data_IF_517186586837
#
_entry.id   IF_517186586837
#
_cell.length_a   1.000
_cell.length_b   1.000
_cell.length_c   1.000
_cell.angle_alpha   90.00
_cell.angle_beta   90.00
_cell.angle_gamma   90.00
#
_symmetry.space_group_name_H-M   'P 1'
#
loop_
_entity.id
_entity.type
_entity.pdbx_description
1 polymer ?
#
# COMPACT_ATOMS: atom_id res chain seq x y z
N UNK A 1 -23.64 59.52 10.67
CA UNK A 1 -23.15 58.69 9.45
C UNK A 1 -22.07 57.36 10.80
N UNK A 2 -22.70 56.04 10.57
CA UNK A 2 -21.84 55.10 11.07
C UNK A 2 -20.78 54.03 10.53
N UNK A 3 -19.86 54.07 11.37
CA UNK A 3 -18.36 53.74 10.41
C UNK A 3 -18.25 52.65 10.10
N UNK A 4 -17.70 52.15 8.93
CA UNK A 4 -17.32 50.86 8.23
C UNK A 4 -16.23 50.31 8.79
N UNK A 5 -17.01 49.20 9.09
CA UNK A 5 -16.25 47.74 9.98
C UNK A 5 -15.35 47.36 8.65
N UNK A 6 -13.80 47.51 9.41
CA UNK A 6 -12.96 46.81 8.61
C UNK A 6 -12.38 45.58 8.66
N UNK A 7 -13.14 44.85 9.96
CA UNK A 7 -12.79 43.33 9.79
C UNK A 7 -13.49 42.40 9.02
N UNK A 8 -14.49 42.39 8.18
CA UNK A 8 -14.98 41.55 7.36
C UNK A 8 -14.13 40.94 6.41
N UNK A 9 -12.83 40.14 7.04
CA UNK A 9 -12.34 40.06 5.93
C UNK A 9 -13.41 38.28 6.16
N UNK A 10 -13.73 38.12 4.59
CA UNK A 10 -14.06 36.62 4.59
C UNK A 10 -13.30 35.64 4.44
N UNK A 11 -13.85 34.66 5.17
CA UNK A 11 -13.28 33.10 5.25
C UNK A 11 -12.78 33.06 4.04
N UNK A 12 -12.01 32.93 3.70
CA UNK A 12 -11.53 32.71 2.20
C UNK A 12 -11.75 30.87 2.81
N UNK A 13 -12.87 30.31 2.12
CA UNK A 13 -13.48 29.25 2.11
C UNK A 13 -12.07 28.01 1.86
N UNK A 14 -11.53 27.36 2.87
CA UNK A 14 -10.57 26.79 2.47
C UNK A 14 -11.03 25.76 1.35
N UNK A 15 -10.35 25.83 0.43
CA UNK A 15 -11.38 24.83 -0.83
C UNK A 15 -10.30 23.81 -0.34
N UNK A 16 -11.76 22.53 -0.73
CA UNK A 16 -11.60 20.97 0.01
C UNK A 16 -10.26 20.50 -0.94
N UNK A 17 -9.82 19.82 -0.31
CA UNK A 17 -8.50 19.18 -0.70
C UNK A 17 -9.10 18.22 -1.88
N UNK A 18 -8.75 18.75 -3.63
CA UNK A 18 -9.28 18.39 -4.59
C UNK A 18 -9.32 16.62 -4.71
N UNK A 19 -10.06 16.07 -5.25
CA UNK A 19 -9.86 14.45 -5.62
C UNK A 19 -8.56 14.61 -6.43
N UNK A 20 -7.65 13.48 -6.69
CA UNK A 20 -7.03 13.47 -7.28
C UNK A 20 -7.20 13.09 -8.96
N UNK A 21 -6.36 13.65 -9.47
CA UNK A 21 -6.43 13.91 -10.91
C UNK A 21 -7.45 12.55 -11.52
N UNK A 22 -8.09 12.19 -11.94
CA UNK A 22 -9.29 11.42 -12.02
C UNK A 22 -8.84 10.00 -13.17
N UNK A 23 -7.62 10.73 -14.18
CA UNK A 23 -6.53 10.11 -14.68
C UNK A 23 -6.26 8.65 -13.82
N UNK A 24 -4.92 9.01 -13.29
CA UNK A 24 -4.29 7.60 -12.51
C UNK A 24 -5.00 6.69 -11.82
N UNK A 25 -6.24 7.85 -11.12
CA UNK A 25 -7.38 6.87 -10.34
C UNK A 25 -7.99 5.42 -11.27
N UNK A 26 -8.60 6.27 -12.56
CA UNK A 26 -9.37 5.28 -13.70
C UNK A 26 -8.39 4.51 -14.01
N UNK A 27 -7.10 4.37 -14.01
CA UNK A 27 -5.91 3.57 -14.99
C UNK A 27 -5.60 2.57 -13.90
N UNK A 28 -5.46 2.92 -12.69
CA UNK A 28 -5.04 1.61 -11.24
C UNK A 28 -6.57 0.71 -11.68
N UNK A 29 -7.85 1.59 -11.20
CA UNK A 29 -9.27 0.52 -11.53
C UNK A 29 -9.49 -0.35 -12.80
N UNK A 30 -8.79 0.16 -13.88
CA UNK A 30 -9.08 -0.52 -15.40
C UNK A 30 -7.77 -1.47 -14.85
N UNK A 31 -6.90 -1.62 -14.39
CA UNK A 31 -5.61 -2.05 -14.25
C UNK A 31 -5.92 -3.77 -13.07
N UNK A 32 -6.79 -3.31 -11.97
CA UNK A 32 -7.53 -4.42 -11.68
C UNK A 32 -8.25 -4.66 -12.26
N UNK A 33 -9.18 -4.69 -13.26
CA UNK A 33 -10.23 -4.91 -13.62
C UNK A 33 -9.66 -6.21 -14.77
N UNK A 34 -8.49 -5.67 -15.45
CA UNK A 34 -8.05 -6.66 -16.30
C UNK A 34 -7.16 -8.08 -15.79
N UNK A 35 -6.89 -7.40 -14.03
CA UNK A 35 -6.20 -8.57 -13.75
C UNK A 35 -6.80 -9.56 -13.60
N UNK A 36 -8.43 -9.16 -12.79
CA UNK A 36 -9.29 -9.90 -12.46
C UNK A 36 -10.09 -10.62 -13.51
N UNK A 37 -9.99 -10.23 -15.10
CA UNK A 37 -10.43 -10.65 -16.09
C UNK A 37 -9.56 -11.64 -16.87
N UNK A 38 -8.40 -12.07 -15.85
CA UNK A 38 -7.23 -12.75 -16.68
C UNK A 38 -6.62 -12.17 -17.70
N UNK A 39 -6.62 -10.94 -18.01
CA UNK A 39 -5.43 -10.13 -18.61
C UNK A 39 -4.32 -9.55 -18.31
N UNK A 40 -3.92 -10.65 -17.63
CA UNK A 40 -1.99 -10.52 -17.08
C UNK A 40 -0.84 -9.60 -17.26
N UNK A 41 -1.12 -9.55 -18.66
CA UNK A 41 -0.04 -9.03 -19.45
C UNK A 41 -0.56 -7.53 -19.65
N UNK A 42 -1.97 -7.12 -20.04
CA UNK A 42 -2.60 -5.98 -20.01
C UNK A 42 -2.37 -5.44 -18.89
N UNK A 43 -2.94 -5.92 -17.60
CA UNK A 43 -2.31 -5.33 -16.39
C UNK A 43 -1.17 -4.96 -15.53
N UNK A 44 -0.13 -5.87 -16.02
CA UNK A 44 1.26 -5.82 -15.83
C UNK A 44 1.56 -4.30 -16.27
N UNK A 45 1.53 -4.09 -17.46
CA UNK A 45 1.68 -2.79 -18.27
C UNK A 45 1.38 -1.71 -17.53
N UNK A 46 -0.19 -1.51 -17.32
CA UNK A 46 -0.62 -0.77 -16.67
C UNK A 46 0.20 -0.24 -15.48
N UNK A 47 0.16 -1.54 -14.15
CA UNK A 47 0.83 -0.71 -13.08
C UNK A 47 2.32 -0.54 -13.46
N UNK A 48 2.95 -1.13 -14.13
CA UNK A 48 4.53 -0.93 -14.54
C UNK A 48 4.42 1.17 -14.70
N UNK A 49 3.44 1.40 -15.75
CA UNK A 49 2.93 2.77 -16.02
C UNK A 49 2.78 3.69 -14.94
N UNK A 50 2.04 3.28 -14.38
CA UNK A 50 1.63 3.85 -13.28
C UNK A 50 2.78 3.76 -12.09
N UNK A 51 3.74 2.73 -11.94
CA UNK A 51 4.50 2.82 -11.13
C UNK A 51 5.95 3.83 -11.64
N UNK A 52 6.22 3.51 -12.55
CA UNK A 52 7.37 4.57 -12.97
C UNK A 52 7.01 5.97 -13.16
N UNK A 53 5.53 6.48 -13.43
CA UNK A 53 4.48 7.54 -13.39
C UNK A 53 4.75 8.35 -11.39
N UNK A 54 4.69 7.37 -10.34
CA UNK A 54 4.77 7.25 -9.39
C UNK A 54 5.89 7.81 -8.85
N UNK A 55 6.98 6.88 -9.16
CA UNK A 55 8.60 7.09 -8.81
C UNK A 55 9.02 8.70 -9.49
N UNK A 56 8.61 8.95 -10.55
CA UNK A 56 9.23 9.59 -11.08
C UNK A 56 8.57 10.72 -10.66
N UNK A 57 7.47 11.21 -9.80
CA UNK A 57 6.57 12.58 -9.35
C UNK A 57 7.34 12.23 -7.70
N UNK A 58 8.00 11.23 -7.26
CA UNK A 58 8.38 11.26 -5.86
C UNK A 58 7.14 10.89 -4.75
N UNK A 59 6.06 10.06 -5.00
CA UNK A 59 5.54 9.08 -4.75
C UNK A 59 6.05 7.79 -4.20
N UNK A 60 7.12 8.12 -3.02
CA UNK A 60 7.94 6.92 -2.78
C UNK A 60 7.03 5.74 -2.24
N UNK A 61 5.75 5.88 -1.22
CA UNK A 61 4.99 5.34 -0.94
C UNK A 61 4.00 4.26 -1.74
N UNK A 62 3.62 4.98 -2.39
CA UNK A 62 2.76 4.29 -3.68
C UNK A 62 3.29 3.56 -4.66
N UNK A 63 3.94 4.32 -5.23
CA UNK A 63 5.52 3.73 -6.58
C UNK A 63 5.76 1.76 -6.19
N UNK A 64 6.57 2.30 -4.78
CA UNK A 64 6.96 0.25 -4.53
C UNK A 64 5.53 -1.00 -4.62
N UNK A 65 4.18 -0.53 -4.26
CA UNK A 65 3.14 -1.20 -4.16
C UNK A 65 2.66 -1.38 -5.55
N UNK A 66 2.76 -0.36 -6.53
CA UNK A 66 2.20 -0.14 -7.93
C UNK A 66 3.34 -1.68 -8.85
N UNK A 67 4.87 -1.35 -8.65
CA UNK A 67 5.99 -2.84 -8.84
C UNK A 67 5.38 -3.46 -8.16
N UNK A 68 5.00 -3.80 -7.28
CA UNK A 68 4.66 -5.23 -7.01
C UNK A 68 3.76 -5.88 -7.38
N UNK A 69 2.91 -5.13 -8.02
CA UNK A 69 1.38 -5.37 -8.43
C UNK A 69 1.46 -6.00 -10.22
N UNK A 70 2.52 -4.71 -10.36
CA UNK A 70 3.23 -5.28 -11.67
C UNK A 70 3.82 -6.46 -11.93
N UNK A 71 4.58 -6.69 -10.59
CA UNK A 71 5.16 -7.92 -10.74
C UNK A 71 4.32 -8.83 -11.07
N UNK A 72 3.26 -9.24 -9.55
CA UNK A 72 2.52 -10.10 -9.43
C UNK A 72 1.21 -10.46 -10.35
N UNK A 73 0.94 -9.46 -11.10
CA UNK A 73 0.54 -9.78 -12.47
C UNK A 73 0.98 -10.19 -14.03
N UNK A 74 2.69 -9.82 -13.79
CA UNK A 74 3.27 -10.96 -14.82
C UNK A 74 3.66 -12.52 -14.21
N UNK A 75 3.73 -12.50 -13.09
CA UNK A 75 4.14 -13.95 -12.54
C UNK A 75 2.54 -15.15 -12.87
N UNK A 76 1.52 -14.07 -12.77
CA UNK A 76 0.02 -14.45 -12.86
C UNK A 76 -0.37 -14.97 -14.43
N UNK A 77 0.55 -14.30 -15.67
CA UNK A 77 0.73 -14.03 -16.57
C UNK A 77 1.66 -14.95 -17.21
N UNK A 78 2.36 -16.03 -16.32
CA UNK A 78 3.41 -16.49 -16.44
C UNK A 78 4.53 -16.42 -17.27
N UNK A 79 4.99 -14.70 -16.97
CA UNK A 79 6.02 -13.83 -17.15
C UNK A 79 7.37 -13.90 -16.33
N UNK A 80 7.76 -15.27 -15.49
CA UNK A 80 8.39 -14.90 -14.60
C UNK A 80 9.11 -14.75 -13.93
N UNK A 81 10.21 -13.83 -15.37
CA UNK A 81 11.24 -13.28 -15.07
C UNK A 81 10.97 -11.93 -15.03
N UNK A 82 10.44 -11.53 -15.92
CA UNK A 82 9.59 -9.98 -16.08
C UNK A 82 9.35 -9.74 -14.47
N UNK A 83 7.97 -10.51 -13.88
CA UNK A 83 7.21 -10.19 -12.75
C UNK A 83 8.39 -10.26 -11.55
N UNK A 84 9.04 -11.50 -11.67
CA UNK A 84 10.30 -10.85 -10.53
C UNK A 84 11.22 -10.00 -10.26
N UNK A 85 11.61 -9.58 -11.51
CA UNK A 85 12.61 -8.37 -11.57
C UNK A 85 11.68 -7.47 -11.07
N UNK A 86 10.31 -6.87 -11.37
CA UNK A 86 9.33 -5.92 -10.62
C UNK A 86 9.03 -5.79 -8.90
N UNK A 87 9.04 -7.70 -8.89
CA UNK A 87 8.76 -7.80 -7.73
C UNK A 87 10.19 -6.95 -6.95
N UNK A 88 11.25 -7.44 -6.74
CA UNK A 88 12.19 -7.23 -6.47
C UNK A 88 12.16 -5.78 -6.54
N UNK A 89 12.57 -4.94 -7.68
CA UNK A 89 12.48 -3.02 -7.68
C UNK A 89 11.34 -3.16 -6.82
N UNK A 90 10.31 -3.08 -6.14
CA UNK A 90 9.14 -2.50 -5.58
C UNK A 90 9.75 -2.72 -3.99
N UNK A 91 10.11 -4.14 -3.72
CA UNK A 91 10.40 -4.23 -2.31
C UNK A 91 11.70 -3.89 -2.12
N UNK A 92 12.90 -3.21 -3.24
CA UNK A 92 14.15 -3.19 -2.96
C UNK A 92 13.82 -1.57 -2.43
N UNK A 93 13.28 -0.82 -3.56
CA UNK A 93 12.45 0.74 -3.11
C UNK A 93 12.10 1.06 -1.18
N UNK A 94 10.86 -0.10 -0.79
CA UNK A 94 10.71 -0.49 0.46
C UNK A 94 12.17 -0.67 1.43
N UNK A 95 13.13 -1.39 1.07
CA UNK A 95 14.23 -1.47 1.90
C UNK A 95 14.79 0.05 1.52
N UNK A 96 15.49 0.13 0.76
CA UNK A 96 16.12 1.69 0.48
C UNK A 96 15.25 2.91 1.16
N UNK A 97 14.04 3.16 1.23
CA UNK A 97 13.44 4.20 2.36
C UNK A 97 13.09 3.34 3.92
N UNK A 98 13.78 2.71 3.89
CA UNK A 98 13.55 1.99 5.72
C UNK A 98 12.38 1.55 6.08
N UNK A 99 11.94 0.99 5.13
CA UNK A 99 10.15 0.70 5.17
C UNK A 99 10.32 -0.87 5.65
N UNK A 100 10.68 -1.10 6.86
CA UNK A 100 10.76 -2.67 7.49
C UNK A 100 9.74 -3.29 7.26
N UNK A 101 9.26 -2.98 8.14
CA UNK A 101 7.63 -3.51 8.34
C UNK A 101 6.78 -4.03 7.13
N UNK A 102 6.66 -2.45 6.54
CA UNK A 102 6.09 -3.00 5.21
C UNK A 102 6.57 -3.90 4.51
N UNK A 103 8.13 -3.72 4.11
CA UNK A 103 8.89 -4.58 3.51
C UNK A 103 8.66 -6.67 3.70
N UNK A 104 8.43 -6.19 5.04
CA UNK A 104 8.23 -7.71 6.05
C UNK A 104 7.20 -8.35 5.88
N UNK A 105 5.99 -7.51 5.86
CA UNK A 105 4.37 -7.98 5.48
C UNK A 105 4.18 -7.82 4.11
N UNK A 106 4.54 -7.12 3.20
CA UNK A 106 4.53 -7.59 1.99
C UNK A 106 4.97 -8.58 0.98
N UNK A 107 6.11 -8.67 1.51
CA UNK A 107 7.19 -9.51 0.93
C UNK A 107 6.44 -11.27 1.33
N UNK A 108 6.31 -11.32 2.78
CA UNK A 108 5.65 -12.67 3.10
C UNK A 108 4.20 -12.92 2.23
N UNK A 109 3.50 -11.93 2.51
CA UNK A 109 2.44 -11.93 1.67
C UNK A 109 2.38 -12.87 0.07
N UNK A 110 3.32 -12.15 -0.22
CA UNK A 110 3.30 -12.69 -1.61
C UNK A 110 4.49 -14.34 -1.77
N UNK A 111 5.38 -14.21 -0.80
CA UNK A 111 5.63 -15.86 -0.56
C UNK A 111 4.70 -16.75 -0.03
N UNK A 112 3.79 -16.49 0.79
CA UNK A 112 2.36 -17.53 0.45
C UNK A 112 1.42 -17.62 -0.69
N UNK A 113 1.39 -16.12 -1.44
CA UNK A 113 0.64 -16.03 -2.94
C UNK A 113 1.63 -17.05 -4.23
N UNK A 114 3.00 -16.79 -4.03
CA UNK A 114 3.74 -17.46 -5.07
C UNK A 114 3.60 -19.19 -4.16
N UNK A 115 3.83 -19.47 -3.60
CA UNK A 115 3.39 -21.20 -2.82
C UNK A 115 2.52 -21.31 -3.47
N UNK A 116 1.10 -21.11 -3.16
CA UNK A 116 -0.09 -21.31 -3.81
C UNK A 116 -0.12 -21.43 -5.29
N UNK A 117 0.32 -20.49 -5.47
CA UNK A 117 0.33 -20.64 -7.29
C UNK A 117 1.00 -21.49 -8.32
N UNK A 118 1.76 -22.53 -6.87
CA UNK A 118 2.73 -23.64 -7.64
C UNK A 118 4.45 -22.86 -7.86
N UNK A 119 4.65 -21.85 -7.41
CA UNK A 119 5.97 -21.52 -8.01
C UNK A 119 6.76 -20.85 -6.74
N UNK A 120 7.28 -21.91 -5.99
CA UNK A 120 8.11 -22.21 -5.06
C UNK A 120 9.60 -21.81 -4.90
N UNK A 121 10.17 -21.83 -6.35
CA UNK A 121 11.51 -21.36 -6.86
C UNK A 121 11.30 -20.52 -6.66
N UNK A 122 10.65 -19.10 -6.98
CA UNK A 122 10.55 -17.58 -6.73
C UNK A 122 10.13 -17.44 -5.76
N UNK A 123 9.16 -18.26 -5.05
CA UNK A 123 8.98 -17.89 -3.21
C UNK A 123 10.45 -18.13 -2.66
N UNK A 124 10.99 -19.51 -2.78
CA UNK A 124 11.96 -19.16 -1.94
C UNK A 124 13.50 -18.03 -2.33
N UNK A 125 13.48 -17.82 -3.56
CA UNK A 125 14.11 -16.53 -3.68
C UNK A 125 13.83 -15.64 -3.43
N UNK A 126 12.69 -14.81 -3.02
CA UNK A 126 12.29 -13.68 -2.51
C UNK A 126 12.36 -13.66 -0.75
N UNK A 127 11.93 -15.03 -0.25
CA UNK A 127 11.91 -15.52 1.08
C UNK A 127 13.96 -15.38 1.73
N UNK A 128 14.42 -15.47 0.82
CA UNK A 128 16.06 -15.43 1.00
C UNK A 128 16.69 -14.11 1.02
N UNK A 129 16.14 -13.10 0.26
CA UNK A 129 15.90 -11.99 -0.05
C UNK A 129 15.58 -10.89 0.98
N UNK A 130 14.91 -11.21 1.59
CA UNK A 130 13.78 -10.80 2.70
C UNK A 130 14.24 -10.85 3.89
N UNK A 131 15.09 -12.20 4.10
CA UNK A 131 15.84 -12.82 5.45
C UNK A 131 17.26 -11.90 5.34
N UNK A 132 17.92 -11.83 4.37
CA UNK A 132 19.12 -11.15 3.96
C UNK A 132 19.20 -9.44 4.16
N UNK A 133 17.64 -9.05 3.71
CA UNK A 133 17.63 -7.74 4.23
C UNK A 133 17.12 -7.47 5.15
N UNK A 134 16.41 -8.38 6.14
CA UNK A 134 15.92 -7.71 7.37
C UNK A 134 17.00 -7.95 8.16
N UNK A 135 17.72 -8.91 8.22
CA UNK A 135 18.93 -8.91 9.08
C UNK A 135 19.43 -7.75 9.80
N UNK A 136 19.17 -7.82 11.01
CA UNK A 136 19.61 -6.86 12.06
C UNK A 136 18.56 -5.46 12.18
N UNK A 137 17.25 -5.47 11.42
CA UNK A 137 16.49 -4.70 11.63
C UNK A 137 15.59 -5.05 12.74
N UNK A 138 15.45 -3.54 13.39
CA UNK A 138 14.47 -3.87 14.65
C UNK A 138 13.51 -3.80 14.11
N UNK A 139 12.55 -4.64 14.38
CA UNK A 139 10.85 -4.87 13.56
C UNK A 139 10.03 -4.63 14.97
N UNK A 140 10.01 -4.52 16.20
CA UNK A 140 9.65 -4.01 17.31
C UNK A 140 8.73 -3.30 17.40
N UNK A 141 9.13 -1.90 16.89
CA UNK A 141 8.46 -0.71 16.85
C UNK A 141 7.14 -0.49 16.23
N UNK A 142 6.35 -2.05 16.03
CA UNK A 142 5.27 -2.02 14.90
C UNK A 142 4.35 -3.48 15.73
N UNK A 143 5.01 -4.13 16.26
CA UNK A 143 3.79 -4.93 17.13
C UNK A 143 2.99 -4.47 18.43
N UNK A 144 1.93 -4.16 17.82
CA UNK A 144 0.66 -3.98 19.18
C UNK A 144 0.76 -6.22 19.77
N UNK A 145 1.26 -6.69 20.53
CA UNK A 145 1.39 -7.80 21.33
C UNK A 145 0.84 -8.97 20.28
N UNK A 146 0.72 -9.98 20.15
CA UNK A 146 0.45 -11.38 19.75
C UNK A 146 1.18 -12.13 20.38
N UNK A 147 1.53 -11.96 21.57
CA UNK A 147 2.30 -13.33 22.63
C UNK A 147 1.01 -13.79 23.11
N UNK A 148 0.94 -14.68 23.19
CA UNK A 148 0.02 -16.11 23.62
C UNK A 148 0.74 -16.47 24.84
N UNK A 149 0.40 -15.44 25.84
CA UNK A 149 0.46 -16.01 27.17
C UNK A 149 -0.44 -15.32 28.57
N UNK A 150 -0.91 -15.71 29.07
CA UNK A 150 -2.00 -15.89 30.44
C UNK A 150 -1.50 -14.51 31.24
N UNK A 151 -2.40 -14.10 31.67
CA UNK A 151 -1.94 -13.06 33.00
C UNK A 151 -1.93 -12.02 32.88
N UNK A 152 -2.79 -11.10 33.25
CA UNK A 152 -3.15 -9.15 33.85
C UNK A 152 -2.46 -8.36 33.15
N UNK A 153 -3.04 -7.37 33.18
CA UNK A 153 -2.96 -6.11 32.82
C UNK A 153 -3.91 -5.65 31.34
N UNK A 154 -5.06 -5.06 31.63
CA UNK A 154 -6.20 -4.08 30.68
C UNK A 154 -5.46 -3.01 29.90
N UNK A 155 -4.04 -3.52 29.05
CA UNK A 155 -3.22 -2.06 28.63
C UNK A 155 -5.00 -1.87 27.20
N UNK A 156 -5.24 -0.58 27.45
CA UNK A 156 -6.17 -0.02 26.57
C UNK A 156 -5.72 -0.50 25.13
N UNK A 157 -5.97 -1.39 23.79
CA UNK A 157 -5.95 -0.99 22.80
C UNK A 157 -6.27 -0.11 22.30
N UNK A 158 -5.33 1.04 21.98
CA UNK A 158 -5.67 1.93 21.10
C UNK A 158 -6.59 2.30 20.18
N UNK A 159 -7.43 3.23 20.38
CA UNK A 159 -8.73 3.16 19.61
C UNK A 159 -8.27 3.47 18.42
N UNK A 160 -8.12 2.48 17.74
CA UNK A 160 -7.98 3.01 16.06
C UNK A 160 -9.47 3.51 15.26
N UNK A 161 -8.84 4.54 14.75
CA UNK A 161 -10.31 4.91 13.77
C UNK A 161 -10.91 3.66 12.84
N UNK A 162 -12.18 4.54 12.40
CA UNK A 162 -13.02 3.54 11.44
C UNK A 162 -12.49 3.62 9.85
N UNK A 163 -11.65 2.70 9.30
CA UNK A 163 -10.94 2.88 8.08
C UNK A 163 -12.84 2.74 6.90
N UNK A 164 -12.12 2.90 5.96
CA UNK A 164 -13.51 2.89 4.84
C UNK A 164 -13.41 1.38 4.48
N UNK A 165 -14.62 0.38 4.13
CA UNK A 165 -14.56 -0.86 3.78
C UNK A 165 -13.51 -0.91 2.44
N UNK A 166 -13.99 0.21 1.25
CA UNK A 166 -13.12 0.19 0.05
C UNK A 166 -12.08 1.11 0.43
N UNK A 167 -10.55 0.81 -0.41
CA UNK A 167 -9.81 1.77 -0.45
C UNK A 167 -10.31 2.98 -1.36
N UNK A 168 -10.83 4.54 -1.36
CA UNK A 168 -11.14 5.36 -2.75
C UNK A 168 -9.85 5.32 -3.46
N UNK A 169 -8.44 4.96 -3.16
CA UNK A 169 -7.71 5.00 -4.24
C UNK A 169 -7.33 3.95 -5.49
N UNK A 170 -7.81 3.18 -4.67
CA UNK A 170 -7.42 1.67 -5.73
C UNK A 170 -8.39 0.79 -5.80
N UNK A 171 -9.91 1.00 -5.01
CA UNK A 171 -10.75 -0.15 -5.25
C UNK A 171 -10.68 -1.55 -4.57
N UNK A 172 -9.42 -1.34 -3.70
CA UNK A 172 -8.70 -2.93 -2.66
C UNK A 172 -10.10 -2.55 -1.27
N UNK A 173 -10.55 -4.16 -1.27
CA UNK A 173 -10.88 -4.19 0.30
C UNK A 173 -9.91 -3.59 1.73
N UNK A 174 -10.19 -2.92 2.55
CA UNK A 174 -9.14 -2.71 3.21
C UNK A 174 -10.02 -3.29 4.79
N UNK A 175 -8.99 -4.43 5.29
CA UNK A 175 -8.88 -4.47 6.50
C UNK A 175 -8.70 -4.12 7.95
N UNK A 176 -9.04 -3.52 8.45
CA UNK A 176 -8.16 -2.63 9.64
C UNK A 176 -6.93 -3.47 10.19
N UNK A 177 -7.11 -4.84 10.09
CA UNK A 177 -5.52 -5.64 10.78
C UNK A 177 -4.43 -5.73 9.88
N UNK A 178 -4.85 -5.68 7.68
CA UNK A 178 -4.09 -5.74 6.94
C UNK A 178 -3.23 -4.24 7.10
N UNK A 179 -3.84 -3.49 7.11
CA UNK A 179 -3.21 -1.87 6.85
C UNK A 179 -2.06 -1.70 7.96
N UNK A 180 -1.13 -0.79 7.43
CA UNK A 180 -0.39 -0.03 8.51
C UNK A 180 -0.43 1.33 9.21
N UNK A 181 -0.99 1.05 10.34
CA UNK A 181 -1.14 2.65 11.15
C UNK A 181 -0.55 3.28 11.42
N UNK A 182 -0.22 4.02 10.90
CA UNK A 182 0.42 5.62 10.81
C UNK A 182 0.19 6.13 11.65
N UNK A 183 -0.87 6.80 12.24
CA UNK A 183 -1.42 7.18 13.68
C UNK A 183 -2.76 6.71 13.76
N UNK A 184 -3.19 7.52 15.28
CA UNK A 184 -4.60 6.67 15.68
C UNK A 184 -5.45 7.32 14.36
N UNK A 185 -5.35 7.62 13.45
CA UNK A 185 -6.54 7.96 12.73
C UNK A 185 -6.41 7.88 10.68
N UNK A 186 -4.94 7.35 11.19
CA UNK A 186 -4.16 7.14 9.69
C UNK A 186 -4.16 5.86 9.35
N UNK A 187 -4.00 5.25 8.26
CA UNK A 187 -3.67 3.94 7.88
C UNK A 187 -3.03 3.78 7.08
N UNK A 188 -1.61 3.27 5.98
CA UNK A 188 -1.58 3.07 4.94
C UNK A 188 -2.22 1.57 4.28
N UNK A 189 -3.24 2.07 3.08
CA UNK A 189 -3.46 0.44 2.10
C UNK A 189 -2.91 -0.18 2.04
N UNK A 190 -2.84 -1.36 2.27
CA UNK A 190 -1.54 -2.47 1.64
C UNK A 190 -1.57 -2.99 0.45
N UNK A 191 -2.65 -2.10 -0.06
CA UNK A 191 -2.27 -2.67 -1.65
C UNK A 191 -1.66 -2.02 -2.78
N UNK A 192 -2.13 -0.62 -2.45
CA UNK A 192 -1.78 0.70 -3.36
C UNK A 192 -0.88 1.58 -2.37
N UNK A 193 -0.86 1.45 -1.37
CA UNK A 193 0.15 2.48 -0.50
C UNK A 193 -0.06 3.80 0.02
N UNK A 194 -1.30 4.11 -0.61
CA UNK A 194 -2.38 5.25 -0.46
C UNK A 194 -2.92 5.24 1.04
N UNK A 195 -3.07 6.82 1.81
CA UNK A 195 -3.25 7.17 3.17
C UNK A 195 -4.72 7.19 2.87
N UNK A 196 -5.27 6.44 3.71
CA UNK A 196 -6.57 6.26 4.62
C UNK A 196 -7.17 6.78 5.50
N UNK A 197 -8.41 7.77 5.80
CA UNK A 197 -8.89 7.77 7.01
C UNK A 197 -9.99 7.92 7.33
N UNK A 198 -10.79 7.98 8.46
CA UNK A 198 -12.29 8.18 8.69
C UNK A 198 -12.66 9.00 7.53
N UNK A 199 -13.78 8.61 7.36
CA UNK A 199 -14.74 9.16 6.33
C UNK A 199 -14.49 9.63 5.13
N UNK A 200 -13.52 9.09 4.51
CA UNK A 200 -13.12 9.45 2.87
C UNK A 200 -13.85 8.46 1.97
N UNK A 201 -14.75 7.57 2.55
CA UNK A 201 -15.91 7.42 1.96
C UNK A 201 -17.11 8.07 1.21
N UNK A 202 -17.08 8.66 -0.14
CA UNK A 202 -18.42 9.40 -0.64
C UNK A 202 -19.48 8.45 -0.86
#
# INVERSE_FOLDING_TARGET
MPGRNPYRRRRRSEAPPWPLRPGPLRSMWRAHRLLEAGEHANAAYLYEELAQSAHDRGRLRVAPHLYIQAGRANLLGGQAEAGMRLVRQGLGMLAEAGRWLTLSRLGRRLVIELRDLGRGNDAAEIERWLESSLRGQDLSDSFGDVEAGAEAGAQAVPRRGILPLQCPYCGATVHPDEVEWIDENTAECAYCGSMLREGESD
#
